data_IF_116534810053
#
_entry.id   IF_116534810053
#
_cell.length_a   1.000
_cell.length_b   1.000
_cell.length_c   1.000
_cell.angle_alpha   90.00
_cell.angle_beta   90.00
_cell.angle_gamma   90.00
#
_symmetry.space_group_name_H-M   'P 1'
#
loop_
_entity.id
_entity.type
_entity.pdbx_description
1 polymer ?
#
# COMPACT_ATOMS: atom_id res chain seq x y z
N UNK A 1 27.57 20.43 23.72
CA UNK A 1 25.77 20.57 24.03
C UNK A 1 25.55 20.35 22.12
N UNK A 2 25.79 19.31 22.02
CA UNK A 2 25.49 19.18 20.80
C UNK A 2 24.20 17.96 20.41
N UNK A 3 22.94 18.42 21.15
CA UNK A 3 21.72 17.83 20.68
C UNK A 3 21.48 17.73 19.10
N UNK A 4 22.43 16.24 18.30
CA UNK A 4 21.77 16.37 17.55
C UNK A 4 20.77 15.04 17.81
N UNK A 5 19.67 15.53 17.71
CA UNK A 5 18.40 15.11 17.21
C UNK A 5 18.35 14.62 15.87
N UNK A 6 19.15 13.56 15.63
CA UNK A 6 18.97 12.51 14.12
C UNK A 6 17.11 12.29 14.30
N UNK A 7 15.96 13.38 14.23
CA UNK A 7 14.99 13.18 13.56
C UNK A 7 15.13 11.66 12.82
N UNK A 8 14.70 10.72 13.66
CA UNK A 8 14.42 9.10 13.01
C UNK A 8 13.20 9.69 11.90
N UNK A 9 13.79 10.21 10.87
CA UNK A 9 12.96 10.09 9.40
C UNK A 9 12.13 8.50 9.70
N UNK A 10 11.11 8.27 10.00
CA UNK A 10 10.72 7.15 10.02
C UNK A 10 9.65 6.86 9.12
N UNK A 11 10.68 6.15 8.20
CA UNK A 11 10.64 6.37 6.43
C UNK A 11 8.87 5.61 6.75
N UNK A 12 7.98 5.69 6.72
CA UNK A 12 6.60 5.34 6.45
C UNK A 12 6.13 4.31 5.13
N UNK A 13 7.84 4.43 4.37
CA UNK A 13 7.53 3.39 3.51
C UNK A 13 8.51 2.63 3.47
N UNK A 14 9.53 2.75 4.74
CA UNK A 14 10.40 1.65 5.00
C UNK A 14 9.86 0.70 4.75
N UNK A 15 10.72 -0.68 3.72
CA UNK A 15 10.58 -2.01 3.71
C UNK A 15 10.66 -2.76 4.47
N UNK A 16 10.07 -3.83 5.01
CA UNK A 16 10.59 -4.86 5.92
C UNK A 16 11.87 -6.05 4.89
N UNK A 17 12.71 -6.61 5.27
CA UNK A 17 13.62 -7.26 4.43
C UNK A 17 12.68 -8.55 3.54
N UNK A 18 11.78 -8.57 3.80
CA UNK A 18 10.60 -9.33 2.92
C UNK A 18 10.17 -8.11 1.94
N UNK A 19 10.55 -7.04 1.95
CA UNK A 19 10.32 -6.02 0.70
C UNK A 19 8.66 -5.70 0.83
N UNK A 20 8.30 -5.93 2.06
CA UNK A 20 7.09 -5.86 2.42
C UNK A 20 6.62 -4.64 3.22
N UNK A 21 5.45 -3.79 1.97
CA UNK A 21 5.23 -2.58 2.66
C UNK A 21 4.26 -2.33 3.83
N UNK A 22 4.40 -0.78 4.98
CA UNK A 22 3.11 -1.41 6.11
C UNK A 22 2.08 -1.18 5.49
N UNK A 23 1.66 -0.45 4.45
CA UNK A 23 0.12 -0.38 3.73
C UNK A 23 -0.14 -1.51 3.33
N UNK A 24 1.13 -2.59 2.33
CA UNK A 24 0.31 -3.88 2.21
C UNK A 24 -0.17 -4.75 3.14
N UNK A 25 0.61 -5.01 4.18
CA UNK A 25 0.29 -6.01 5.17
C UNK A 25 -0.68 -5.49 6.16
N UNK A 26 -1.14 -4.06 5.88
CA UNK A 26 -2.35 -3.68 6.88
C UNK A 26 -3.55 -3.92 5.70
N UNK A 27 -3.45 -4.05 4.84
CA UNK A 27 -4.58 -4.72 3.24
C UNK A 27 -5.15 -6.16 3.84
N UNK A 28 -3.78 -7.01 3.75
CA UNK A 28 -3.59 -8.27 4.19
C UNK A 28 -4.13 -8.76 5.21
N UNK A 29 -4.44 -7.91 6.26
CA UNK A 29 -4.43 -8.50 7.52
C UNK A 29 -5.65 -7.89 7.37
N UNK A 30 -6.35 -7.44 6.63
CA UNK A 30 -8.31 -6.49 6.47
C UNK A 30 -7.84 -5.87 7.92
N UNK A 31 -6.98 -4.86 8.09
CA UNK A 31 -7.08 -4.18 8.91
C UNK A 31 -7.50 -2.86 8.86
N UNK A 32 -8.67 -2.10 8.22
CA UNK A 32 -9.13 -1.06 7.62
C UNK A 32 -8.56 0.45 9.10
N UNK A 33 -8.21 0.17 10.34
CA UNK A 33 -8.46 1.73 10.70
C UNK A 33 -6.49 1.67 11.14
N UNK A 34 -6.44 0.49 10.34
CA UNK A 34 -4.03 0.96 10.35
C UNK A 34 -4.01 1.44 8.98
N UNK A 35 -5.12 1.00 7.96
CA UNK A 35 -4.94 1.24 6.36
C UNK A 35 -5.13 2.93 6.80
N UNK A 36 -6.42 3.33 7.42
CA UNK A 36 -6.61 4.99 7.56
C UNK A 36 -5.63 5.63 8.28
N UNK A 37 -5.15 5.18 9.28
CA UNK A 37 -3.56 5.93 9.93
C UNK A 37 -2.65 6.02 8.85
N UNK A 38 -2.10 5.13 8.49
CA UNK A 38 -1.37 4.64 6.81
C UNK A 38 -1.71 5.85 6.43
N UNK A 39 -3.01 5.95 5.61
CA UNK A 39 -2.85 6.80 4.49
C UNK A 39 -2.89 8.50 5.40
N UNK A 40 -3.21 8.58 6.50
CA UNK A 40 -3.33 10.37 6.87
C UNK A 40 -1.94 10.20 7.18
N UNK A 41 -0.70 9.61 6.63
CA UNK A 41 0.43 10.45 6.31
C UNK A 41 0.54 10.71 4.26
N UNK A 42 1.01 11.86 4.33
CA UNK A 42 0.63 12.26 2.95
C UNK A 42 2.71 11.81 2.35
N UNK A 43 3.05 11.43 2.57
CA UNK A 43 4.47 10.60 1.76
C UNK A 43 4.22 9.30 1.85
N UNK A 44 3.25 8.56 2.07
CA UNK A 44 2.58 7.13 2.03
C UNK A 44 2.36 6.92 0.56
N UNK A 45 3.81 5.91 0.17
CA UNK A 45 3.35 5.36 -1.59
C UNK A 45 2.22 4.19 -1.07
N UNK A 46 0.54 4.83 -1.68
CA UNK A 46 -0.11 3.83 -1.77
C UNK A 46 -0.55 3.12 -3.44
N UNK A 47 0.19 3.57 -3.72
CA UNK A 47 0.62 2.94 -5.69
C UNK A 47 1.45 1.64 -5.59
N UNK A 48 2.32 1.40 -4.57
CA UNK A 48 3.66 0.80 -4.94
C UNK A 48 3.03 -0.83 -4.70
N UNK A 49 4.13 -1.14 -5.54
CA UNK A 49 3.69 -2.89 -5.41
C UNK A 49 4.40 -3.70 -4.59
N UNK A 50 4.20 -4.35 -4.36
CA UNK A 50 4.84 -5.50 -3.26
C UNK A 50 5.48 -6.34 -3.81
N UNK A 51 6.13 -7.30 -3.52
CA UNK A 51 7.61 -8.18 -3.86
C UNK A 51 6.84 -8.93 -5.03
N UNK A 52 5.35 -9.54 -5.18
CA UNK A 52 4.94 -9.90 -5.81
C UNK A 52 4.27 -9.33 -7.44
N UNK A 53 4.62 -7.91 -7.18
CA UNK A 53 3.94 -6.67 -7.91
C UNK A 53 2.37 -6.60 -7.82
N UNK A 54 1.94 -6.62 -6.92
CA UNK A 54 0.56 -6.67 -6.51
C UNK A 54 0.61 -5.31 -5.40
N UNK A 55 -0.62 -4.60 -6.44
CA UNK A 55 -0.43 -3.29 -5.37
C UNK A 55 -1.75 -3.23 -4.03
N UNK A 56 -1.37 -2.69 -3.17
CA UNK A 56 -2.30 -3.09 -1.54
C UNK A 56 -3.91 -2.72 -2.61
N UNK A 57 -4.26 -1.91 -3.27
CA UNK A 57 -5.63 -2.07 -3.91
C UNK A 57 -6.58 -3.16 -3.96
N UNK A 58 -5.13 -4.12 -5.56
CA UNK A 58 -5.46 -5.34 -5.56
C UNK A 58 -5.50 -6.63 -4.48
N UNK A 59 -5.21 -6.50 -3.75
CA UNK A 59 -5.20 -6.98 -2.38
C UNK A 59 -6.50 -7.01 -1.68
N UNK A 60 -6.90 -5.48 -1.63
CA UNK A 60 -8.00 -5.32 -0.91
C UNK A 60 -9.39 -5.67 -2.13
N UNK A 61 -9.20 -5.80 -3.08
CA UNK A 61 -9.81 -6.26 -4.05
C UNK A 61 -10.14 -7.82 -4.03
N UNK A 62 -9.22 -8.68 -3.73
CA UNK A 62 -9.02 -10.03 -3.75
C UNK A 62 -9.58 -10.47 -1.93
N UNK A 63 -9.62 -9.50 -1.18
CA UNK A 63 -10.64 -9.80 -0.05
C UNK A 63 -11.68 -9.26 0.19
N UNK A 64 -12.11 -8.95 -0.73
CA UNK A 64 -13.35 -8.18 -0.84
C UNK A 64 -13.76 -6.84 -0.60
N UNK A 65 -12.59 -6.41 0.39
CA UNK A 65 -12.83 -5.30 1.38
C UNK A 65 -13.24 -4.05 0.87
N UNK A 66 -14.54 -3.58 0.74
CA UNK A 66 -14.69 -2.33 -0.06
C UNK A 66 -14.69 -1.25 0.72
N UNK A 67 -14.59 -1.13 1.89
CA UNK A 67 -14.14 0.05 3.30
C UNK A 67 -12.57 0.28 2.87
N UNK A 68 -11.47 -0.55 2.94
CA UNK A 68 -10.06 -0.38 2.47
C UNK A 68 -10.18 0.19 0.98
N UNK A 69 -11.05 -0.27 0.21
CA UNK A 69 -10.90 -0.45 -1.57
C UNK A 69 -11.23 1.44 -1.32
N UNK A 70 -12.35 1.76 -0.73
CA UNK A 70 -12.59 3.16 -0.68
C UNK A 70 -11.63 4.45 0.06
N UNK A 71 -10.85 3.82 0.90
CA UNK A 71 -9.95 4.96 1.70
C UNK A 71 -8.91 4.98 0.36
N UNK A 72 -8.44 3.67 0.30
CA UNK A 72 -7.24 3.89 -1.52
C UNK A 72 -7.92 4.53 -2.07
N UNK A 73 -8.77 4.34 -2.95
CA UNK A 73 -9.68 5.39 -4.09
C UNK A 73 -10.03 6.92 -3.37
N UNK A 74 -9.94 6.81 -2.29
CA UNK A 74 -9.89 8.32 -1.81
C UNK A 74 -8.66 9.20 -1.23
N UNK A 75 -7.46 8.10 -1.95
CA UNK A 75 -6.14 9.20 -1.72
C UNK A 75 -5.88 9.02 -3.54
N UNK A 76 -6.70 8.80 -4.48
CA UNK A 76 -6.08 8.83 -5.67
C UNK A 76 -5.41 7.89 -6.15
N UNK A 77 -5.66 6.41 -5.63
CA UNK A 77 -4.74 5.31 -6.09
C UNK A 77 -5.12 5.14 -7.56
N UNK A 78 -4.66 4.83 -8.41
CA UNK A 78 -4.76 4.52 -9.87
C UNK A 78 -4.39 3.01 -9.75
N UNK A 79 -5.80 2.24 -9.52
CA UNK A 79 -6.40 0.89 -9.83
C UNK A 79 -5.66 0.18 -11.30
N UNK A 80 -4.66 1.53 -11.79
CA UNK A 80 -4.82 0.89 -13.13
C UNK A 80 -3.49 -0.24 -13.33
N UNK A 81 -2.80 -1.00 -12.47
CA UNK A 81 -1.39 -1.33 -12.52
C UNK A 81 -1.16 -2.83 -11.71
N UNK A 82 -2.52 -3.46 -11.80
CA UNK A 82 -2.18 -5.23 -11.38
C UNK A 82 -1.63 -6.11 -12.39
N UNK A 83 -0.97 -5.90 -13.62
CA UNK A 83 -0.75 -6.91 -14.96
C UNK A 83 0.33 -7.67 -14.63
N UNK A 84 0.54 -8.57 -13.36
CA UNK A 84 1.32 -9.27 -13.30
C UNK A 84 1.10 -10.63 -13.52
N UNK A 85 0.17 -11.34 -14.24
CA UNK A 85 0.43 -12.09 -15.42
C UNK A 85 -0.37 -12.39 -15.94
N UNK A 86 -1.89 -12.06 -16.06
CA UNK A 86 -2.89 -12.78 -16.84
C UNK A 86 -4.26 -12.13 -16.95
N UNK A 87 -4.23 -10.76 -17.11
CA UNK A 87 -5.99 -10.29 -17.14
C UNK A 87 -5.86 -9.72 -18.09
N UNK A 88 -5.11 -8.97 -18.85
CA UNK A 88 -5.06 -8.19 -19.56
C UNK A 88 -4.56 -9.23 -21.32
N UNK A 89 -4.58 -10.71 -21.22
CA UNK A 89 -4.79 -11.18 -22.35
C UNK A 89 -6.05 -11.34 -23.05
N UNK A 90 -6.73 -10.39 -23.38
CA UNK A 90 -7.85 -10.15 -23.86
C UNK A 90 -7.40 -8.26 -25.04
N UNK A 91 -6.29 -9.37 -25.77
CA UNK A 91 -6.19 -8.64 -27.12
C UNK A 91 -6.31 -10.06 -27.93
N UNK A 92 -7.26 -10.74 -28.27
CA UNK A 92 -7.69 -10.85 -30.16
C UNK A 92 -8.94 -12.04 -29.37
#
# INVERSE_FOLDING_TARGET
MSSHCSESDTDVNATDDDLQKPLALAVRNNRASVVELLLRVESIECEQKDKLGITPFLIAAELNDTNIMKQLLARGVKVQEGDNKHKNALHI
#
